data_IF_156108695637
#
_entry.id   IF_156108695637
#
_cell.length_a   1.000
_cell.length_b   1.000
_cell.length_c   1.000
_cell.angle_alpha   90.00
_cell.angle_beta   90.00
_cell.angle_gamma   90.00
#
_symmetry.space_group_name_H-M   'P 1'
#
loop_
_entity.id
_entity.type
_entity.pdbx_description
1 polymer ?
#
# COMPACT_ATOMS: atom_id res chain seq x y z
N UNK A 1 -9.02 3.23 -18.96
CA UNK A 1 -8.13 2.02 -19.37
C UNK A 1 -6.82 2.60 -18.85
N UNK A 2 -6.33 2.68 -17.69
CA UNK A 2 -5.27 3.05 -17.56
C UNK A 2 -4.34 2.03 -18.22
N UNK A 3 -3.56 2.40 -18.74
CA UNK A 3 -2.49 1.41 -19.47
C UNK A 3 -1.65 0.80 -18.57
N UNK A 4 -1.36 -1.09 -18.46
CA UNK A 4 -0.25 -1.28 -17.85
C UNK A 4 0.65 -0.21 -18.30
N UNK A 5 1.22 0.35 -17.49
CA UNK A 5 2.65 0.82 -18.16
C UNK A 5 3.26 0.10 -16.69
N UNK A 6 4.65 -0.55 -16.92
CA UNK A 6 4.91 -1.61 -16.18
C UNK A 6 5.59 -0.38 -15.71
N UNK A 7 5.35 -0.28 -14.49
CA UNK A 7 6.26 1.21 -13.53
C UNK A 7 7.86 0.75 -13.14
N UNK A 8 8.27 -0.13 -13.94
CA UNK A 8 9.77 -0.50 -13.50
C UNK A 8 10.36 0.92 -12.94
N UNK A 9 10.37 1.39 -11.56
CA UNK A 9 11.37 2.02 -11.29
C UNK A 9 12.82 1.68 -11.35
N UNK A 10 13.52 2.21 -12.20
CA UNK A 10 14.79 1.78 -12.78
C UNK A 10 15.78 1.60 -11.13
N UNK A 11 16.10 3.26 -10.99
CA UNK A 11 16.81 3.94 -10.10
C UNK A 11 16.01 4.56 -9.30
N UNK A 12 16.21 4.88 -7.70
CA UNK A 12 15.07 5.18 -6.83
C UNK A 12 16.15 6.10 -5.71
N UNK A 13 15.81 6.86 -5.20
CA UNK A 13 16.44 7.76 -3.94
C UNK A 13 15.28 7.33 -2.60
N UNK A 14 15.94 6.63 -1.73
CA UNK A 14 15.08 6.79 -0.61
C UNK A 14 15.31 8.16 0.41
N UNK A 15 13.67 8.52 1.03
CA UNK A 15 14.50 9.64 1.59
C UNK A 15 13.30 9.55 3.10
N UNK A 16 13.71 10.05 4.23
CA UNK A 16 13.24 9.77 5.74
C UNK A 16 13.56 10.55 6.71
N UNK A 17 12.91 10.82 7.85
CA UNK A 17 12.49 12.37 8.56
C UNK A 17 13.09 11.40 9.93
N UNK A 18 14.29 11.81 10.87
CA UNK A 18 14.09 11.49 12.35
C UNK A 18 13.26 12.49 13.13
N UNK A 19 12.44 11.95 13.83
CA UNK A 19 11.28 12.82 14.39
C UNK A 19 11.95 12.90 16.02
N UNK A 20 10.48 13.42 16.59
CA UNK A 20 10.71 12.82 18.34
C UNK A 20 10.40 11.60 18.64
N UNK A 21 9.60 11.46 17.94
CA UNK A 21 8.61 9.85 17.89
C UNK A 21 9.65 9.11 17.35
N UNK A 22 10.37 8.84 16.62
CA UNK A 22 11.33 7.99 15.69
C UNK A 22 12.72 8.61 16.05
N UNK A 23 13.02 7.74 16.42
CA UNK A 23 14.75 7.79 16.38
C UNK A 23 15.30 7.10 15.37
N UNK A 24 16.89 7.38 15.42
CA UNK A 24 17.56 6.53 14.56
C UNK A 24 17.61 5.47 14.21
N UNK A 25 17.93 4.39 15.23
CA UNK A 25 17.67 2.63 14.95
C UNK A 25 16.16 3.16 14.71
N UNK A 26 14.78 2.84 14.57
CA UNK A 26 13.65 3.14 14.10
C UNK A 26 13.92 3.58 12.65
N UNK A 27 13.82 4.41 12.73
CA UNK A 27 13.81 5.16 11.14
C UNK A 27 15.10 4.15 10.18
N UNK A 28 16.42 3.72 10.76
CA UNK A 28 17.48 2.52 9.94
C UNK A 28 16.16 1.56 9.29
N UNK A 29 15.26 0.92 10.41
CA UNK A 29 14.41 -0.42 9.76
C UNK A 29 13.39 0.40 9.01
N UNK A 30 13.13 1.48 9.23
CA UNK A 30 11.87 1.98 8.28
C UNK A 30 11.99 1.52 6.90
N UNK A 31 13.74 2.45 6.72
CA UNK A 31 14.11 2.61 5.35
C UNK A 31 14.82 1.26 4.64
N UNK A 32 14.97 0.00 5.52
CA UNK A 32 15.50 -1.48 5.20
C UNK A 32 13.90 -1.66 4.88
N UNK A 33 12.80 -1.52 5.25
CA UNK A 33 11.65 -2.07 4.93
C UNK A 33 11.26 -1.19 3.52
N UNK A 34 11.69 0.51 3.40
CA UNK A 34 11.02 0.99 2.33
C UNK A 34 11.74 0.58 1.52
N UNK A 35 12.94 -0.03 1.19
CA UNK A 35 14.25 -0.59 0.42
C UNK A 35 13.23 -1.44 -0.47
N UNK A 36 13.04 -2.54 0.83
CA UNK A 36 12.80 -3.61 0.40
C UNK A 36 11.14 -3.71 -0.35
N UNK A 37 10.13 -2.70 0.12
CA UNK A 37 9.31 -2.17 -0.98
C UNK A 37 9.47 -1.67 -2.03
N UNK A 38 10.27 -1.23 -2.56
CA UNK A 38 10.75 -0.02 -3.35
C UNK A 38 11.74 -1.41 -4.53
N UNK A 39 12.07 -2.45 -4.02
CA UNK A 39 12.61 -3.59 -4.60
C UNK A 39 11.38 -4.69 -4.71
N UNK A 40 10.70 -4.65 -4.72
CA UNK A 40 9.52 -5.46 -4.17
C UNK A 40 8.46 -4.91 -5.54
N UNK A 41 8.51 -3.12 -5.61
CA UNK A 41 8.10 -2.26 -7.25
C UNK A 41 8.69 -2.83 -8.04
N UNK A 42 10.00 -3.05 -8.17
CA UNK A 42 11.11 -2.89 -9.25
C UNK A 42 11.99 -1.95 -8.98
N UNK A 43 11.84 -1.03 -8.26
CA UNK A 43 13.20 0.10 -7.63
C UNK A 43 14.22 -0.57 -7.37
N UNK A 44 15.69 -0.22 -7.88
CA UNK A 44 17.06 -0.45 -7.08
C UNK A 44 17.24 0.92 -6.58
N UNK A 45 17.27 0.80 -5.11
CA UNK A 45 17.67 2.16 -4.08
C UNK A 45 18.99 2.06 -4.53
N UNK A 46 19.65 3.41 -4.69
CA UNK A 46 20.82 4.10 -5.19
C UNK A 46 21.08 4.75 -3.51
N UNK A 47 20.35 5.38 -3.02
CA UNK A 47 20.69 6.36 -1.76
C UNK A 47 19.84 6.69 -1.03
N UNK A 48 20.37 6.46 0.25
CA UNK A 48 19.51 6.62 1.47
C UNK A 48 19.95 8.18 2.26
N UNK A 49 18.59 9.11 2.46
CA UNK A 49 18.71 10.31 2.41
C UNK A 49 18.34 10.34 4.04
N UNK A 50 18.63 10.93 5.11
CA UNK A 50 18.03 11.39 6.38
C UNK A 50 18.14 12.52 6.73
N UNK A 51 17.04 13.44 7.50
CA UNK A 51 17.33 14.45 8.27
C UNK A 51 16.78 14.25 9.28
N UNK A 52 17.18 15.09 10.14
CA UNK A 52 16.70 15.40 11.69
C UNK A 52 16.01 16.53 11.68
N UNK A 53 14.13 16.70 11.53
CA UNK A 53 13.68 17.33 12.02
C UNK A 53 12.73 17.21 13.45
N UNK A 54 12.34 18.49 13.53
CA UNK A 54 11.00 17.93 14.81
C UNK A 54 9.68 17.44 14.22
N UNK A 55 9.27 18.38 12.78
CA UNK A 55 8.12 17.68 12.35
C UNK A 55 8.56 17.92 10.89
N UNK A 56 7.84 17.14 9.82
CA UNK A 56 7.60 17.45 8.34
C UNK A 56 7.65 18.49 7.67
N UNK A 57 8.75 19.39 7.41
CA UNK A 57 8.34 21.04 6.90
C UNK A 57 7.04 21.06 6.18
N UNK A 58 6.36 21.29 6.01
CA UNK A 58 5.19 21.70 5.64
C UNK A 58 5.30 21.94 3.95
N UNK A 59 6.23 22.38 3.24
CA UNK A 59 6.31 23.26 1.79
C UNK A 59 7.00 21.69 1.24
N UNK A 60 8.23 21.11 1.46
CA UNK A 60 8.91 20.05 0.96
C UNK A 60 9.11 18.73 1.67
N UNK A 61 8.74 18.63 2.75
CA UNK A 61 8.79 17.48 3.84
C UNK A 61 9.78 17.33 4.45
N UNK A 62 11.21 17.58 3.93
CA UNK A 62 12.63 17.77 3.89
C UNK A 62 13.00 19.22 4.11
N UNK A 63 13.51 19.90 4.96
CA UNK A 63 14.24 21.29 4.62
C UNK A 63 15.26 21.77 3.47
N UNK A 64 15.01 22.71 3.12
CA UNK A 64 15.38 23.42 1.84
C UNK A 64 16.83 23.13 1.32
N UNK A 65 17.58 22.99 2.32
CA UNK A 65 18.89 22.30 1.96
C UNK A 65 19.58 20.87 1.81
N UNK A 66 18.43 20.01 2.24
CA UNK A 66 18.30 18.79 1.83
C UNK A 66 17.60 18.68 0.71
N UNK A 67 16.61 19.34 0.29
CA UNK A 67 16.45 19.01 -1.16
C UNK A 67 17.07 19.58 -2.39
N UNK A 68 18.06 20.24 -2.26
CA UNK A 68 18.98 21.10 -3.03
C UNK A 68 20.22 19.74 -3.49
N UNK A 69 20.55 19.10 -1.62
CA UNK A 69 21.28 18.07 -1.95
C UNK A 69 20.97 16.82 -2.69
N UNK A 70 19.25 16.54 -2.00
CA UNK A 70 18.89 15.45 -3.15
C UNK A 70 19.07 15.86 -4.26
N UNK A 71 18.36 17.10 -4.97
CA UNK A 71 18.51 17.58 -5.90
C UNK A 71 20.12 17.28 -6.77
N UNK A 72 20.95 17.69 -6.52
CA UNK A 72 22.29 17.71 -7.33
C UNK A 72 22.77 16.13 -7.24
N UNK A 73 21.98 15.20 -6.41
CA UNK A 73 22.34 13.99 -6.59
C UNK A 73 22.20 13.16 -7.34
N UNK A 74 20.81 13.54 -7.51
CA UNK A 74 19.75 13.12 -8.51
C UNK A 74 20.17 13.55 -9.99
N UNK A 75 20.72 14.96 -10.09
CA UNK A 75 21.16 15.34 -11.56
C UNK A 75 22.19 14.37 -11.75
N UNK A 76 23.44 14.53 -10.70
CA UNK A 76 25.03 13.80 -10.46
C UNK A 76 24.67 12.39 -11.91
N UNK A 77 23.70 11.71 -11.03
CA UNK A 77 22.93 10.14 -11.19
C UNK A 77 22.33 9.65 -11.86
N UNK A 78 21.89 10.86 -12.71
CA UNK A 78 20.43 10.31 -13.68
C UNK A 78 19.95 9.57 -12.62
N UNK A 79 19.21 10.12 -11.86
CA UNK A 79 17.85 9.08 -10.89
C UNK A 79 16.85 9.99 -10.92
N UNK A 80 15.74 8.90 -11.98
CA UNK A 80 14.46 9.76 -12.07
C UNK A 80 13.32 9.62 -10.96
N UNK A 81 13.70 9.25 -9.91
CA UNK A 81 12.50 9.05 -9.17
C UNK A 81 13.21 8.82 -7.21
N UNK A 82 12.52 9.37 -6.63
CA UNK A 82 12.42 9.52 -5.21
C UNK A 82 11.38 9.22 -4.69
N UNK A 83 11.85 8.39 -3.24
CA UNK A 83 10.52 7.62 -2.50
C UNK A 83 10.51 8.34 -1.00
N UNK A 84 9.68 8.34 -0.27
CA UNK A 84 9.67 8.83 0.81
C UNK A 84 8.79 8.26 1.62
N UNK A 85 9.54 7.77 2.70
CA UNK A 85 8.55 6.66 4.07
C UNK A 85 7.38 7.15 4.51
N UNK A 86 6.88 8.34 4.40
CA UNK A 86 5.95 8.81 4.70
C UNK A 86 4.70 9.40 3.59
N UNK A 87 3.09 9.40 3.61
CA UNK A 87 2.53 9.93 2.94
C UNK A 87 2.78 11.62 3.13
N UNK A 88 2.98 12.23 1.83
CA UNK A 88 2.91 13.03 1.56
C UNK A 88 1.72 14.00 1.57
N UNK A 89 1.66 15.18 1.99
CA UNK A 89 0.43 16.33 1.70
C UNK A 89 0.40 16.20 -0.15
N UNK A 90 -1.07 16.99 -0.68
CA UNK A 90 -0.93 17.15 -2.09
C UNK A 90 -0.42 18.95 -2.29
N UNK A 91 0.34 19.79 -1.28
CA UNK A 91 1.23 20.49 -1.53
C UNK A 91 2.68 20.40 -1.58
N UNK A 92 3.10 19.00 -0.59
CA UNK A 92 4.58 18.86 -0.53
C UNK A 92 4.96 17.82 -1.95
N UNK A 93 3.89 17.41 -2.49
CA UNK A 93 3.83 16.36 -3.36
C UNK A 93 4.24 17.46 -4.70
N UNK A 94 3.38 18.23 -4.89
CA UNK A 94 3.86 19.38 -5.95
C UNK A 94 5.17 20.20 -6.05
N UNK A 95 5.59 20.60 -4.94
CA UNK A 95 6.51 21.73 -4.27
C UNK A 95 8.03 20.55 -5.30
N UNK A 96 7.69 19.45 -4.27
CA UNK A 96 8.79 18.40 -4.75
C UNK A 96 9.01 18.25 -6.14
N UNK A 97 8.30 17.83 -6.18
CA UNK A 97 8.32 17.64 -7.85
C UNK A 97 8.53 18.92 -9.06
N UNK A 98 7.97 19.99 -8.55
CA UNK A 98 8.69 21.12 -9.09
C UNK A 98 10.22 21.74 -8.97
N UNK A 99 10.74 21.25 -7.33
CA UNK A 99 12.00 21.77 -6.82
C UNK A 99 13.05 20.44 -7.74
N UNK A 100 12.64 19.07 -7.22
CA UNK A 100 13.23 18.01 -7.82
C UNK A 100 13.28 17.51 -9.75
N UNK A 101 11.98 17.94 -10.17
CA UNK A 101 12.01 17.40 -11.59
C UNK A 101 12.29 16.19 -12.24
N UNK A 102 11.61 15.20 -10.71
CA UNK A 102 11.71 13.46 -11.09
C UNK A 102 10.45 13.42 -10.57
N UNK A 103 10.17 12.23 -10.89
CA UNK A 103 9.00 11.63 -10.31
C UNK A 103 9.18 11.01 -8.51
N UNK A 104 8.06 11.78 -8.02
CA UNK A 104 7.91 11.96 -6.38
C UNK A 104 6.85 10.65 -5.74
N UNK A 105 7.47 9.31 -5.18
CA UNK A 105 6.43 8.87 -4.73
C UNK A 105 6.99 8.75 -3.21
N UNK A 106 5.13 8.25 -2.78
CA UNK A 106 5.34 8.41 -1.07
C UNK A 106 4.92 6.92 -1.09
N UNK A 107 5.83 6.31 -0.06
CA UNK A 107 5.05 4.73 0.88
C UNK A 107 3.88 4.37 0.20
N UNK A 108 2.65 5.45 0.29
CA UNK A 108 1.28 4.98 0.41
C UNK A 108 0.89 4.55 -1.04
N UNK A 109 1.53 5.56 -2.39
CA UNK A 109 1.38 5.29 -3.30
C UNK A 109 2.34 4.20 -4.09
N UNK A 110 3.83 3.55 -3.13
CA UNK A 110 4.52 2.68 -3.36
C UNK A 110 3.88 1.22 -2.75
N UNK A 111 2.85 1.07 -1.95
CA UNK A 111 2.66 0.22 -1.43
C UNK A 111 0.97 0.08 -2.88
N UNK A 112 0.46 1.26 -2.73
CA UNK A 112 -0.34 0.72 -3.89
C UNK A 112 -0.25 0.18 -5.43
N UNK A 113 0.94 0.38 -5.90
CA UNK A 113 2.06 0.27 -7.14
C UNK A 113 2.01 -1.79 -6.73
N UNK A 114 2.44 -1.50 -5.72
CA UNK A 114 2.80 -3.21 -5.77
C UNK A 114 1.39 -4.03 -5.52
N UNK A 115 0.63 -3.53 -4.63
CA UNK A 115 -0.76 -4.00 -4.71
C UNK A 115 -1.33 -4.05 -6.06
N UNK A 116 -1.31 -3.53 -6.96
CA UNK A 116 -1.59 -3.31 -8.39
C UNK A 116 -0.93 -4.31 -9.56
N UNK A 117 0.46 -4.26 -9.18
CA UNK A 117 1.10 -5.74 -9.70
C UNK A 117 0.80 -7.23 -9.44
N UNK A 118 0.19 -7.14 -8.06
CA UNK A 118 -0.34 -8.49 -7.48
C UNK A 118 -1.60 -8.59 -7.20
N UNK A 119 -2.59 -8.08 -7.61
CA UNK A 119 -3.77 -7.75 -7.99
C UNK A 119 -4.24 -9.30 -9.42
N UNK A 120 -4.29 -10.51 -8.58
CA UNK A 120 -4.66 -11.46 -9.65
C UNK A 120 -6.53 -11.47 -9.94
N UNK A 121 -7.01 -11.74 -8.89
CA UNK A 121 -8.63 -11.74 -9.00
C UNK A 121 -9.52 -10.27 -9.36
N UNK A 122 -10.46 -10.41 -10.28
CA UNK A 122 -11.25 -9.02 -10.40
C UNK A 122 -11.58 -8.55 -9.29
N UNK A 123 -11.79 -9.00 -7.90
CA UNK A 123 -12.17 -8.25 -6.96
C UNK A 123 -10.80 -7.30 -6.30
N UNK A 124 -9.83 -7.82 -6.28
CA UNK A 124 -8.22 -7.43 -5.99
C UNK A 124 -8.28 -6.01 -6.27
N UNK A 125 -8.04 -6.59 -7.99
CA UNK A 125 -8.00 -5.65 -8.43
C UNK A 125 -8.95 -4.23 -8.89
N UNK A 126 -10.26 -4.35 -8.64
CA UNK A 126 -11.32 -2.93 -8.22
C UNK A 126 -10.98 -2.50 -7.12
N UNK A 127 -10.36 -3.14 -6.13
CA UNK A 127 -10.14 -2.91 -4.73
C UNK A 127 -8.84 -1.80 -4.88
N UNK A 128 -7.89 -2.30 -5.53
CA UNK A 128 -6.60 -1.57 -5.23
C UNK A 128 -6.88 -0.52 -6.29
N UNK A 129 -7.33 -0.36 -7.56
CA UNK A 129 -8.05 0.48 -8.24
C UNK A 129 -8.97 1.92 -8.07
N UNK A 130 -9.86 1.07 -6.93
CA UNK A 130 -10.55 2.04 -6.09
C UNK A 130 -9.74 3.14 -4.99
N UNK A 131 -8.68 2.19 -4.23
CA UNK A 131 -7.94 2.65 -3.22
C UNK A 131 -6.97 3.82 -4.18
N UNK A 132 -6.74 3.48 -5.57
CA UNK A 132 -6.02 3.98 -6.38
C UNK A 132 -6.63 5.88 -6.60
N UNK A 133 -7.91 5.50 -6.85
CA UNK A 133 -8.62 6.63 -6.92
C UNK A 133 -8.82 7.85 -6.13
N UNK A 134 -9.26 6.86 -4.98
CA UNK A 134 -9.26 8.20 -3.91
C UNK A 134 -8.09 8.27 -3.40
N UNK A 135 -6.90 8.02 -3.60
CA UNK A 135 -5.72 8.66 -3.39
C UNK A 135 -5.04 9.57 -4.28
N UNK A 136 -5.66 9.66 -5.32
CA UNK A 136 -5.11 10.54 -6.51
C UNK A 136 -6.14 11.81 -6.16
N UNK A 137 -7.32 11.33 -6.18
CA UNK A 137 -8.39 12.78 -6.17
C UNK A 137 -8.44 13.93 -5.56
N UNK A 138 -7.60 14.14 -4.20
CA UNK A 138 -7.58 15.06 -3.42
C UNK A 138 -5.88 15.90 -4.20
N UNK A 139 -5.21 14.95 -4.83
CA UNK A 139 -3.60 15.27 -5.45
C UNK A 139 -3.99 15.88 -6.83
N UNK A 140 -4.72 15.60 -7.65
CA UNK A 140 -5.03 15.87 -8.87
C UNK A 140 -5.23 17.57 -9.34
N UNK A 141 -5.73 18.35 -8.41
CA UNK A 141 -6.04 19.80 -8.41
C UNK A 141 -4.76 20.29 -8.81
N UNK A 142 -3.62 20.08 -8.34
CA UNK A 142 -2.62 20.70 -8.69
C UNK A 142 -1.32 20.44 -9.43
N UNK A 143 -1.15 18.89 -9.92
CA UNK A 143 -0.55 18.71 -11.49
C UNK A 143 -1.14 19.50 -12.53
N UNK A 144 -2.15 19.77 -13.07
CA UNK A 144 -2.39 20.53 -14.10
C UNK A 144 -1.81 22.06 -13.90
N UNK A 145 -1.86 22.18 -12.67
CA UNK A 145 -1.45 23.94 -13.32
C UNK A 145 -0.04 24.08 -14.11
N UNK A 146 0.31 22.73 -14.34
CA UNK A 146 1.75 22.58 -15.47
C UNK A 146 1.27 22.76 -17.02
N UNK A 147 0.42 22.14 -17.16
CA UNK A 147 -0.05 22.09 -18.15
C UNK A 147 -1.17 23.14 -19.55
N UNK A 148 -2.08 24.28 -18.51
CA UNK A 148 -2.40 25.38 -18.91
C UNK A 148 -1.22 26.01 -19.23
N UNK A 149 -0.09 26.07 -18.87
CA UNK A 149 1.05 27.43 -19.23
C UNK A 149 1.52 27.00 -20.53
N UNK A 150 1.20 25.92 -20.81
CA UNK A 150 2.01 24.83 -22.03
C UNK A 150 1.14 25.26 -23.39
N UNK A 151 0.08 25.57 -23.20
CA UNK A 151 -1.57 25.75 -24.17
C UNK A 151 -1.62 26.73 -24.85
N UNK A 152 -0.72 27.79 -24.09
CA UNK A 152 -1.25 29.49 -24.36
C UNK A 152 -2.79 30.04 -24.01
N UNK A 153 -2.26 31.05 -23.16
CA UNK A 153 -3.91 31.66 -22.97
C UNK A 153 -4.31 32.11 -24.23
N UNK A 154 -5.49 31.41 -24.73
CA UNK A 154 -6.11 32.34 -25.59
C UNK A 154 -7.41 31.51 -25.83
N UNK A 155 -8.52 31.77 -25.14
CA UNK A 155 -9.96 32.12 -25.37
C UNK A 155 -10.87 30.61 -25.25
N UNK A 156 -11.19 30.38 -24.16
CA UNK A 156 -12.18 29.72 -23.73
C UNK A 156 -13.40 30.25 -23.00
N UNK A 157 -14.20 31.07 -24.37
CA UNK A 157 -15.59 31.44 -23.63
C UNK A 157 -16.39 30.88 -24.17
N UNK A 158 -16.87 30.13 -23.43
CA UNK A 158 -18.03 28.67 -23.62
C UNK A 158 -18.03 27.75 -22.68
N UNK A 159 -19.15 26.95 -22.66
CA UNK A 159 -19.99 26.98 -20.67
C UNK A 159 -19.03 26.24 -20.12
N UNK A 160 -18.36 27.35 -19.08
CA UNK A 160 -18.51 27.27 -17.37
C UNK A 160 -17.83 26.39 -16.88
N UNK A 161 -17.36 25.22 -17.10
CA UNK A 161 -16.82 24.01 -16.14
C UNK A 161 -15.49 23.88 -16.91
N UNK A 162 -14.45 24.46 -15.38
CA UNK A 162 -12.72 24.09 -15.62
C UNK A 162 -12.16 22.52 -16.23
N UNK A 163 -11.67 22.49 -16.96
CA UNK A 163 -10.85 20.95 -17.36
C UNK A 163 -10.74 20.39 -15.77
N UNK A 164 -10.03 20.96 -14.90
CA UNK A 164 -9.81 20.07 -13.97
C UNK A 164 -11.48 19.68 -13.20
N UNK A 165 -12.45 20.77 -13.31
CA UNK A 165 -13.67 20.04 -12.78
C UNK A 165 -14.29 18.73 -13.15
N UNK A 166 -14.16 18.67 -14.94
CA UNK A 166 -14.52 17.56 -15.45
C UNK A 166 -13.35 16.37 -15.24
N UNK A 167 -12.01 16.26 -15.01
CA UNK A 167 -11.26 15.53 -14.18
C UNK A 167 -11.65 14.90 -13.53
N UNK A 168 -11.81 15.70 -12.61
CA UNK A 168 -12.48 15.41 -11.09
C UNK A 168 -13.99 14.82 -11.00
N UNK A 169 -14.78 15.02 -11.85
CA UNK A 169 -16.10 14.16 -12.33
C UNK A 169 -15.66 13.02 -12.70
N UNK A 170 -15.01 12.98 -13.72
CA UNK A 170 -14.51 11.67 -14.26
C UNK A 170 -14.15 10.52 -13.37
N UNK A 171 -13.43 11.57 -12.57
CA UNK A 171 -12.86 10.24 -10.96
C UNK A 171 -13.11 9.62 -10.09
N UNK A 172 -14.44 11.03 -9.84
CA UNK A 172 -15.47 10.86 -8.95
C UNK A 172 -16.53 9.68 -9.05
N UNK A 173 -17.12 10.09 -10.74
CA UNK A 173 -18.06 8.89 -11.44
C UNK A 173 -17.36 7.54 -11.29
N UNK A 174 -15.83 7.77 -11.57
CA UNK A 174 -15.28 5.83 -11.62
C UNK A 174 -15.26 5.60 -10.04
N UNK A 175 -14.82 6.35 -9.16
CA UNK A 175 -15.12 5.39 -7.91
C UNK A 175 -16.69 5.40 -7.88
N UNK A 176 -17.57 5.90 -8.02
CA UNK A 176 -18.97 5.44 -7.69
C UNK A 176 -19.54 4.29 -8.58
N UNK A 177 -18.91 4.07 -9.62
CA UNK A 177 -18.77 2.93 -10.44
C UNK A 177 -18.57 1.92 -9.25
N UNK A 178 -16.82 1.79 -9.25
CA UNK A 178 -16.15 0.92 -8.64
C UNK A 178 -16.44 0.76 -7.25
N UNK A 179 -17.29 1.66 -6.43
CA UNK A 179 -17.74 0.98 -5.33
C UNK A 179 -19.29 -0.05 -5.36
N UNK A 180 -19.85 0.54 -6.26
CA UNK A 180 -21.33 -0.33 -6.81
C UNK A 180 -20.94 -1.85 -7.18
N UNK A 181 -19.72 -1.86 -8.23
CA UNK A 181 -19.40 -2.94 -8.41
C UNK A 181 -18.64 -3.71 -7.10
N UNK A 182 -17.79 -3.05 -6.28
CA UNK A 182 -17.29 -3.98 -5.00
C UNK A 182 -18.73 -4.49 -4.07
N UNK A 183 -19.63 -3.33 -3.85
CA UNK A 183 -20.89 -4.29 -3.70
C UNK A 183 -21.66 -5.08 -3.97
N UNK A 184 -21.75 -5.35 -5.08
CA UNK A 184 -21.96 -6.62 -5.68
C UNK A 184 -21.19 -8.05 -6.26
N UNK A 185 -19.64 -7.39 -5.68
CA UNK A 185 -18.92 -8.64 -5.55
C UNK A 185 -19.12 -8.94 -4.20
N UNK A 186 -19.28 -8.60 -3.36
CA UNK A 186 -19.40 -8.47 -1.76
C UNK A 186 -20.38 -9.61 -1.73
N UNK A 187 -22.04 -9.64 -2.19
CA UNK A 187 -23.08 -10.24 -2.03
C UNK A 187 -22.96 -11.59 -2.22
N UNK A 188 -22.10 -11.91 -3.39
CA UNK A 188 -21.72 -13.06 -4.28
C UNK A 188 -20.54 -13.30 -2.98
N UNK A 189 -19.48 -12.93 -2.60
CA UNK A 189 -18.46 -13.52 -1.73
C UNK A 189 -19.17 -13.60 -0.27
N UNK A 190 -20.11 -13.50 0.58
CA UNK A 190 -21.27 -13.64 1.70
C UNK A 190 -21.90 -14.80 1.18
N UNK A 191 -22.53 -15.08 0.10
CA UNK A 191 -23.36 -16.22 0.01
C UNK A 191 -22.60 -17.26 -0.26
N UNK A 192 -21.11 -17.37 -1.11
CA UNK A 192 -20.07 -18.27 -0.96
C UNK A 192 -19.32 -18.61 0.45
N UNK A 193 -19.54 -17.33 1.24
CA UNK A 193 -19.01 -17.93 2.80
C UNK A 193 -20.52 -19.09 3.63
N UNK A 194 -21.20 -18.30 3.36
CA UNK A 194 -22.54 -19.29 4.18
C UNK A 194 -23.15 -20.47 3.79
N UNK A 195 -22.48 -20.59 2.51
CA UNK A 195 -22.48 -21.88 1.80
C UNK A 195 -21.13 -22.97 2.75
N UNK A 196 -20.36 -21.99 3.20
CA UNK A 196 -18.68 -23.17 3.63
C UNK A 196 -19.78 -24.27 5.11
N UNK A 197 -20.69 -23.74 5.35
CA UNK A 197 -20.73 -24.93 6.36
C UNK A 197 -20.58 -24.52 8.06
N UNK A 198 -20.40 -25.69 9.02
CA UNK A 198 -20.35 -25.11 10.61
C UNK A 198 -18.86 -25.74 10.75
N UNK A 199 -18.09 -25.73 10.01
CA UNK A 199 -16.39 -26.16 9.85
C UNK A 199 -15.78 -25.03 10.38
N UNK A 200 -14.82 -25.38 11.18
CA UNK A 200 -13.92 -24.48 12.05
C UNK A 200 -13.32 -23.80 11.29
N UNK A 201 -12.87 -22.65 11.30
CA UNK A 201 -12.41 -21.57 10.34
C UNK A 201 -10.94 -21.29 11.35
N UNK A 202 -9.79 -20.73 10.41
CA UNK A 202 -8.34 -20.74 11.49
C UNK A 202 -7.99 -19.56 10.38
N UNK A 203 -7.67 -18.37 10.48
CA UNK A 203 -7.05 -17.17 9.53
C UNK A 203 -5.60 -17.32 9.98
N UNK A 204 -4.49 -17.15 9.23
CA UNK A 204 -3.04 -16.70 9.45
C UNK A 204 -2.88 -15.37 9.87
N UNK A 205 -2.36 -15.13 10.35
CA UNK A 205 -2.47 -13.18 10.46
C UNK A 205 -0.81 -12.93 11.28
N UNK A 206 -0.21 -12.02 11.08
CA UNK A 206 0.87 -11.53 10.98
C UNK A 206 1.91 -10.34 9.68
N UNK A 207 2.70 -9.91 9.96
CA UNK A 207 3.41 -8.87 9.28
C UNK A 207 3.62 -9.59 7.83
N UNK A 208 3.90 -8.98 6.55
CA UNK A 208 4.47 -9.09 5.56
C UNK A 208 5.72 -10.16 5.80
N UNK A 209 6.09 -11.34 4.50
CA UNK A 209 7.20 -12.07 4.71
C UNK A 209 7.56 -12.96 6.37
N UNK A 210 7.06 -13.00 7.31
CA UNK A 210 6.87 -13.49 8.25
C UNK A 210 6.79 -15.37 7.92
N UNK A 211 6.42 -15.87 6.96
CA UNK A 211 6.12 -17.12 6.41
C UNK A 211 4.69 -17.51 6.22
N UNK A 212 3.64 -16.88 6.73
CA UNK A 212 2.41 -17.16 6.48
C UNK A 212 2.19 -17.89 5.17
N UNK A 213 2.26 -18.38 4.35
CA UNK A 213 2.38 -18.87 2.95
C UNK A 213 2.95 -20.37 2.99
N UNK A 214 4.54 -19.97 3.89
CA UNK A 214 5.16 -21.23 3.54
C UNK A 214 4.26 -21.78 4.72
N UNK A 215 3.77 -21.80 6.13
CA UNK A 215 3.14 -22.33 6.92
C UNK A 215 1.74 -22.87 6.32
N UNK A 216 1.22 -22.22 5.67
CA UNK A 216 0.38 -22.56 4.75
C UNK A 216 0.17 -23.72 3.87
N UNK A 217 1.37 -23.76 3.36
CA UNK A 217 1.95 -24.65 2.08
C UNK A 217 2.14 -26.05 2.86
N UNK A 218 3.27 -26.21 4.42
CA UNK A 218 3.10 -27.04 5.13
C UNK A 218 2.07 -27.74 5.70
N UNK A 219 0.94 -27.21 5.91
CA UNK A 219 0.05 -27.53 6.81
C UNK A 219 -1.29 -28.30 5.42
N UNK A 220 -1.36 -27.94 4.68
CA UNK A 220 -2.09 -27.89 3.64
C UNK A 220 -1.43 -29.11 2.56
N UNK A 221 -0.10 -29.28 2.54
CA UNK A 221 0.37 -30.40 1.25
C UNK A 221 -0.13 -29.59 0.10
N UNK A 222 0.13 -28.53 -0.57
CA UNK A 222 -0.23 -27.44 -1.72
C UNK A 222 0.90 -26.67 -2.17
N UNK A 223 0.99 -26.32 -2.84
CA UNK A 223 2.21 -25.03 -3.87
C UNK A 223 0.98 -24.10 -3.74
N UNK A 224 1.26 -23.09 -2.88
CA UNK A 224 1.27 -21.73 -2.57
C UNK A 224 2.29 -20.86 -2.79
N UNK A 225 2.10 -19.76 -3.90
CA UNK A 225 3.27 -18.77 -4.16
C UNK A 225 3.64 -18.19 -3.14
N UNK A 226 4.88 -18.64 -2.48
CA UNK A 226 5.74 -18.69 -1.23
C UNK A 226 7.23 -17.37 -2.21
N UNK A 227 7.22 -16.44 -2.56
CA UNK A 227 8.11 -15.64 -2.95
C UNK A 227 8.86 -14.56 -1.76
N UNK A 228 10.12 -14.25 -1.09
CA UNK A 228 10.37 -13.59 -0.66
C UNK A 228 10.71 -11.81 -0.94
N UNK A 229 9.09 -11.64 -1.18
CA UNK A 229 9.01 -10.23 -1.28
C UNK A 229 7.63 -10.30 -0.78
N UNK A 230 7.34 -9.02 -0.59
CA UNK A 230 6.44 -8.22 0.25
C UNK A 230 5.01 -8.50 -0.62
N UNK A 231 3.80 -8.27 -0.04
CA UNK A 231 2.63 -8.92 -0.13
C UNK A 231 2.65 -9.72 -1.72
N UNK A 232 3.68 -11.23 -1.07
CA UNK A 232 3.30 -12.15 -1.89
C UNK A 232 1.87 -12.83 -2.09
N UNK A 233 1.10 -12.58 -1.36
CA UNK A 233 -0.74 -13.00 -1.29
C UNK A 233 -1.32 -11.86 -0.74
N UNK A 234 -1.80 -11.48 -1.63
CA UNK A 234 -2.98 -10.43 -1.99
C UNK A 234 -4.52 -10.67 -1.74
N UNK A 235 -4.64 -11.94 -2.74
CA UNK A 235 -5.93 -12.81 -2.68
C UNK A 235 -6.17 -13.81 -1.59
N UNK A 236 -6.80 -13.86 -0.91
CA UNK A 236 -7.14 -14.59 0.39
C UNK A 236 -7.63 -16.17 0.00
N UNK A 237 -6.16 -16.90 0.09
CA UNK A 237 -6.47 -18.08 0.05
C UNK A 237 -7.58 -19.39 1.01
N UNK A 238 -8.20 -20.40 1.13
CA UNK A 238 -9.01 -20.69 1.69
C UNK A 238 -8.84 -22.28 1.34
N UNK A 239 -7.91 -23.19 2.33
CA UNK A 239 -8.00 -24.78 2.17
C UNK A 239 -8.71 -25.40 3.56
N UNK A 240 -8.65 -26.60 2.71
CA UNK A 240 -9.26 -27.42 3.42
C UNK A 240 -7.95 -28.66 4.35
N UNK A 241 -7.68 -28.38 6.17
CA UNK A 241 -6.67 -28.69 6.48
C UNK A 241 -7.46 -29.99 7.41
N UNK A 242 -6.32 -30.90 7.30
CA UNK A 242 -6.85 -32.07 8.63
C UNK A 242 -5.60 -32.39 9.06
N UNK A 243 -5.93 -32.24 10.89
CA UNK A 243 -5.05 -32.58 11.34
C UNK A 243 -5.63 -33.72 12.13
N UNK A 244 -4.59 -35.03 12.67
CA UNK A 244 -5.73 -36.35 12.83
C UNK A 244 -6.72 -36.37 12.37
N UNK A 245 -8.11 -36.53 13.20
CA UNK A 245 -9.17 -36.50 12.93
C UNK A 245 -10.07 -35.16 12.72
N UNK A 246 -9.39 -34.21 12.80
CA UNK A 246 -10.23 -32.57 12.82
C UNK A 246 -9.88 -31.86 11.70
N UNK A 247 -10.99 -31.65 10.66
CA UNK A 247 -10.72 -30.91 9.63
C UNK A 247 -11.65 -29.29 9.92
N UNK A 248 -10.64 -28.30 9.10
CA UNK A 248 -10.70 -27.44 9.34
C UNK A 248 -10.54 -26.42 8.46
N UNK A 249 -10.85 -25.13 8.76
CA UNK A 249 -10.65 -24.11 7.01
C UNK A 249 -9.61 -23.55 7.35
N UNK A 250 -8.25 -23.44 6.95
CA UNK A 250 -6.72 -22.93 6.69
C UNK A 250 -7.24 -21.51 5.63
N UNK A 251 -6.97 -20.36 6.48
CA UNK A 251 -7.34 -19.32 5.52
C UNK A 251 -6.07 -18.25 5.46
N UNK A 252 -5.03 -18.11 4.19
CA UNK A 252 -3.89 -17.59 4.30
C UNK A 252 -4.20 -16.14 4.09
N UNK A 253 -4.05 -14.99 5.05
CA UNK A 253 -4.26 -13.28 4.64
C UNK A 253 -3.80 -12.79 3.86
N UNK A 254 -3.97 -11.27 3.85
CA UNK A 254 -2.82 -10.71 3.36
C UNK A 254 -1.94 -10.31 4.66
N UNK A 255 -0.45 -10.18 4.11
CA UNK A 255 0.79 -9.59 5.14
C UNK A 255 0.03 -8.42 5.90
N UNK A 256 0.33 -8.00 7.27
CA UNK A 256 0.11 -6.28 7.52
C UNK A 256 1.18 -5.74 7.19
N UNK A 257 1.62 -4.52 7.08
CA UNK A 257 2.81 -3.76 7.44
C UNK A 257 2.23 -2.67 8.04
N UNK A 258 3.62 -1.70 8.61
CA UNK A 258 3.11 -0.76 9.48
C UNK A 258 2.87 1.06 8.35
N UNK A 259 1.81 1.16 8.55
CA UNK A 259 1.79 2.71 7.82
C UNK A 259 0.97 2.43 6.74
N UNK A 260 0.11 1.28 7.00
CA UNK A 260 -0.74 0.70 5.64
C UNK A 260 -1.91 1.70 5.15
N UNK A 261 -2.21 2.33 4.40
CA UNK A 261 -2.84 3.62 4.33
C UNK A 261 -4.39 3.54 4.44
N UNK A 262 -4.98 4.23 4.71
CA UNK A 262 -6.21 3.84 5.59
C UNK A 262 -7.03 3.58 4.15
N UNK A 263 -6.96 3.81 2.83
CA UNK A 263 -7.67 3.40 1.86
C UNK A 263 -7.79 2.58 1.45
N UNK A 264 -6.61 1.59 1.63
CA UNK A 264 -6.35 0.11 1.78
C UNK A 264 -7.27 -0.38 2.58
N UNK A 265 -6.94 -0.04 4.14
CA UNK A 265 -7.63 -0.57 4.85
C UNK A 265 -9.66 -0.60 5.11
N UNK A 266 -9.77 0.39 4.28
CA UNK A 266 -11.50 0.37 4.21
C UNK A 266 -11.58 -0.94 3.02
N UNK A 267 -10.60 -1.09 1.83
CA UNK A 267 -10.62 -1.62 0.75
C UNK A 267 -10.35 -3.35 1.08
N UNK A 268 -9.60 -3.00 2.03
CA UNK A 268 -9.81 -4.99 2.55
C UNK A 268 -10.62 -5.02 3.54
N UNK A 269 -11.72 -4.51 4.00
CA UNK A 269 -12.76 -4.92 4.37
C UNK A 269 -13.13 -6.39 4.46
N UNK A 270 -13.95 -6.44 3.63
CA UNK A 270 -13.57 -7.75 3.20
C UNK A 270 -12.84 -9.37 3.13
N UNK A 271 -11.55 -8.86 2.68
CA UNK A 271 -10.43 -10.01 3.23
C UNK A 271 -10.45 -9.53 4.91
N UNK A 272 -10.30 -8.83 5.49
CA UNK A 272 -10.45 -8.45 6.98
C UNK A 272 -11.88 -9.05 7.40
N UNK A 273 -12.97 -9.60 6.73
CA UNK A 273 -14.17 -9.88 7.25
C UNK A 273 -13.47 -11.41 7.42
N UNK A 274 -12.70 -12.36 6.68
CA UNK A 274 -12.36 -13.44 6.82
C UNK A 274 -11.42 -14.03 8.17
N UNK A 275 -10.89 -12.76 8.91
CA UNK A 275 -10.25 -12.50 10.04
C UNK A 275 -11.14 -12.25 10.79
N UNK A 276 -12.57 -11.52 10.71
CA UNK A 276 -13.46 -11.12 11.64
C UNK A 276 -14.67 -12.17 11.64
N UNK A 277 -14.36 -13.39 11.01
CA UNK A 277 -15.40 -14.58 10.63
C UNK A 277 -14.45 -15.47 11.13
N UNK A 278 -13.14 -15.31 11.16
CA UNK A 278 -12.11 -16.99 11.94
C UNK A 278 -13.14 -17.15 13.71
N UNK A 279 -12.39 -18.52 13.38
CA UNK A 279 -13.23 -19.01 14.99
C UNK A 279 -11.81 -19.04 16.00
N UNK A 280 -10.31 -18.91 14.98
CA UNK A 280 -8.88 -18.89 15.74
C UNK A 280 -8.35 -17.81 14.97
N UNK A 281 -7.70 -17.28 15.38
CA UNK A 281 -6.11 -16.39 14.58
C UNK A 281 -5.32 -17.27 15.14
N UNK A 282 -4.34 -17.43 14.36
CA UNK A 282 -3.27 -18.20 13.67
C UNK A 282 -1.64 -16.76 13.94
N UNK A 283 -1.57 -15.93 15.05
CA UNK A 283 -0.59 -14.85 14.73
C UNK A 283 0.96 -15.56 14.42
N UNK A 284 1.36 -15.69 13.10
CA UNK A 284 3.06 -15.34 12.46
C UNK A 284 3.73 -14.59 13.07
N UNK A 285 4.80 -14.81 14.02
CA UNK A 285 6.32 -13.88 14.06
C UNK A 285 7.09 -14.51 14.10
N UNK A 286 8.02 -13.63 13.30
CA UNK A 286 9.56 -13.57 12.39
C UNK A 286 10.60 -13.38 13.84
N UNK A 287 11.16 -14.23 14.54
CA UNK A 287 11.52 -14.05 16.06
C UNK A 287 13.21 -14.06 15.62
N UNK A 288 13.50 -14.24 14.14
CA UNK A 288 14.67 -13.72 13.36
C UNK A 288 15.46 -11.81 13.72
N UNK A 289 13.85 -11.05 13.76
CA UNK A 289 13.66 -9.69 13.27
C UNK A 289 14.21 -9.26 14.64
N UNK A 290 14.96 -8.39 14.65
CA UNK A 290 14.92 -7.57 15.81
C UNK A 290 13.65 -7.02 16.35
N UNK A 291 13.30 -6.05 15.87
CA UNK A 291 11.98 -5.67 15.90
C UNK A 291 10.39 -6.40 15.76
N UNK A 292 10.67 -7.28 16.23
CA UNK A 292 9.62 -8.20 16.22
C UNK A 292 8.80 -8.37 16.90
N UNK A 293 9.01 -7.63 17.92
CA UNK A 293 7.99 -6.92 18.97
C UNK A 293 7.01 -5.62 18.66
N UNK A 294 7.97 -4.95 17.80
CA UNK A 294 6.94 -3.52 17.33
C UNK A 294 6.05 -4.06 15.87
N UNK A 295 6.81 -5.21 14.83
CA UNK A 295 5.69 -6.29 14.30
C UNK A 295 4.24 -6.69 15.28
N UNK A 296 4.56 -7.20 16.35
CA UNK A 296 2.96 -8.12 16.88
C UNK A 296 2.30 -6.39 17.24
N UNK A 297 3.04 -5.26 18.12
CA UNK A 297 2.15 -4.13 18.42
C UNK A 297 1.04 -3.59 16.79
N UNK A 298 2.05 -3.62 15.84
CA UNK A 298 1.69 -3.14 14.97
C UNK A 298 0.12 -3.95 14.28
N UNK A 299 0.37 -5.47 14.39
CA UNK A 299 -0.56 -6.35 13.83
C UNK A 299 -1.42 -6.28 14.74
N UNK A 300 -1.46 -6.34 16.19
CA UNK A 300 -2.74 -5.95 17.31
C UNK A 300 -3.51 -4.90 17.20
N UNK A 301 -2.67 -3.76 17.03
CA UNK A 301 -3.31 -2.33 16.58
C UNK A 301 -4.29 -2.23 15.32
N UNK A 302 -3.99 -3.02 14.42
CA UNK A 302 -4.82 -3.41 13.07
C UNK A 302 -5.85 -4.69 13.51
N UNK A 303 -5.56 -5.28 14.38
CA UNK A 303 -6.38 -6.48 14.48
C UNK A 303 -8.13 -5.73 15.68
N UNK A 304 -7.36 -4.48 16.56
CA UNK A 304 -8.06 -4.10 17.52
C UNK A 304 -9.42 -2.78 16.59
N UNK A 305 -8.58 -2.03 15.85
CA UNK A 305 -9.23 -1.30 14.48
C UNK A 305 -10.03 -2.41 13.65
N UNK A 306 -10.12 -3.24 13.15
CA UNK A 306 -11.21 -4.45 12.45
C UNK A 306 -11.92 -5.29 13.62
N UNK A 307 -12.06 -4.80 15.20
CA UNK A 307 -12.46 -5.37 15.82
C UNK A 307 -12.69 -7.02 15.88
N UNK A 308 -10.92 -7.59 15.69
CA UNK A 308 -10.93 -9.03 15.61
C UNK A 308 -10.02 -9.42 17.14
N UNK A 309 -9.72 -8.27 17.45
CA UNK A 309 -8.62 -8.68 18.78
C UNK A 309 -9.62 -9.48 20.36
N UNK A 310 -10.42 -9.66 20.26
CA UNK A 310 -11.12 -10.58 21.49
C UNK A 310 -11.03 -12.00 20.68
N UNK A 311 -10.81 -12.36 19.46
CA UNK A 311 -11.00 -13.63 19.27
C UNK A 311 -9.33 -14.45 19.71
N UNK A 312 -10.14 -16.08 20.04
CA UNK A 312 -8.90 -16.83 20.51
C UNK A 312 -7.76 -16.89 19.43
#
# INVERSE_FOLDING_TARGET
MLEKKEHIYENAVLVGLITKDQDEEKLTEYMDELEFLAYTAGATVKKRFTQKLSQPDSRTFVGKGKAEEIKLFLEENEIGTVIFDDELSPSQLKNLERELEVKILDRTNLILDIFAQRAQTSYARTQVELAQYEYLLPRLTRMWTHLERQRGGIGMRGPGETEIETDRRIIRDRISLLKEKLKTIDKQMATQRNNRGKMVRVALVGYTNVGKSTLMNALSKSEVFAENKLFATLDTTVRKVVIGNLPFLLTDTVGFIRKLPTQLVESFKSTLDEVREADLLLHVVDVSHESFEDHISSVNQILQEINAHQKP
#
